data_IF_112198687321
#
_entry.id   IF_112198687321
#
_cell.length_a   1.000
_cell.length_b   1.000
_cell.length_c   1.000
_cell.angle_alpha   90.00
_cell.angle_beta   90.00
_cell.angle_gamma   90.00
#
_symmetry.space_group_name_H-M   'P 1'
#
loop_
_entity.id
_entity.type
_entity.pdbx_description
1 polymer ?
#
# COMPACT_ATOMS: atom_id res chain seq x y z
N UNK A 1 -16.30 15.02 -14.68
CA UNK A 1 -16.17 15.64 -13.25
C UNK A 1 -14.47 16.02 -13.00
N UNK A 2 -14.23 16.52 -11.71
CA UNK A 2 -12.64 17.36 -11.64
C UNK A 2 -12.07 16.79 -10.61
N UNK A 3 -11.07 15.92 -10.98
CA UNK A 3 -10.52 15.09 -9.47
C UNK A 3 -8.87 16.08 -9.49
N UNK A 4 -8.59 16.47 -8.41
CA UNK A 4 -7.81 17.51 -8.30
C UNK A 4 -6.84 18.46 -9.94
N UNK A 5 -7.95 19.08 -10.60
CA UNK A 5 -7.40 19.23 -11.77
C UNK A 5 -7.54 18.65 -12.99
N UNK A 6 -7.60 17.24 -12.70
CA UNK A 6 -7.61 16.23 -13.84
C UNK A 6 -9.20 16.01 -13.94
N UNK A 7 -9.63 16.53 -15.56
CA UNK A 7 -10.91 16.04 -16.09
C UNK A 7 -11.09 14.34 -15.92
N UNK A 8 -11.84 13.66 -15.77
CA UNK A 8 -12.22 12.61 -15.68
C UNK A 8 -13.86 12.45 -15.97
N UNK A 9 -13.78 11.18 -16.75
CA UNK A 9 -15.53 10.82 -16.72
C UNK A 9 -15.79 9.76 -15.74
N UNK A 10 -16.87 9.79 -15.36
CA UNK A 10 -17.51 8.82 -13.99
C UNK A 10 -18.97 8.10 -14.90
N UNK A 11 -19.54 7.31 -14.05
CA UNK A 11 -20.43 6.90 -14.59
C UNK A 11 -21.75 8.19 -13.89
N UNK A 12 -22.97 8.33 -14.93
CA UNK A 12 -23.57 9.53 -14.56
C UNK A 12 -25.00 8.81 -13.36
N UNK A 13 -24.75 7.45 -13.13
CA UNK A 13 -25.55 7.07 -11.77
C UNK A 13 -24.96 7.26 -10.57
N UNK A 14 -23.56 7.20 -10.50
CA UNK A 14 -22.49 7.17 -9.62
C UNK A 14 -22.45 8.83 -9.14
N UNK A 15 -22.89 9.63 -9.70
CA UNK A 15 -22.47 11.47 -9.34
C UNK A 15 -22.46 11.96 -7.75
N UNK A 16 -23.64 11.32 -7.39
CA UNK A 16 -23.79 11.64 -5.96
C UNK A 16 -23.27 10.65 -5.29
N UNK A 17 -22.81 9.17 -5.25
CA UNK A 17 -22.01 8.62 -4.65
C UNK A 17 -20.49 9.44 -4.40
N UNK A 18 -20.16 9.59 -5.91
CA UNK A 18 -18.43 10.58 -5.63
C UNK A 18 -18.96 11.43 -4.73
N UNK A 19 -19.70 12.41 -5.17
CA UNK A 19 -20.04 14.07 -4.46
C UNK A 19 -20.10 13.26 -2.76
N UNK A 20 -20.37 12.63 -2.33
CA UNK A 20 -20.88 12.17 -0.65
C UNK A 20 -19.66 10.58 -0.21
N UNK A 21 -18.79 10.60 -1.50
CA UNK A 21 -18.00 9.93 -0.45
C UNK A 21 -16.57 10.76 0.34
N UNK A 22 -16.78 10.30 0.93
CA UNK A 22 -15.86 10.33 2.27
C UNK A 22 -13.92 10.23 2.22
N UNK A 23 -13.37 10.80 2.37
CA UNK A 23 -11.75 10.83 2.24
C UNK A 23 -11.41 9.38 2.92
N UNK A 24 -10.57 8.72 2.13
CA UNK A 24 -10.50 7.33 2.57
C UNK A 24 -9.64 7.24 4.10
N UNK A 25 -9.93 6.61 4.80
CA UNK A 25 -8.91 5.99 6.35
C UNK A 25 -8.67 5.16 6.66
N UNK A 26 -7.51 4.65 7.08
CA UNK A 26 -7.40 3.69 7.58
C UNK A 26 -5.85 3.05 6.81
N UNK A 27 -6.11 1.60 7.09
CA UNK A 27 -4.31 0.56 6.21
C UNK A 27 -4.98 -0.34 6.12
N UNK A 28 -4.11 -0.75 4.96
CA UNK A 28 -4.29 -2.03 4.39
C UNK A 28 -3.38 -2.58 3.52
N UNK A 29 -2.89 -3.93 4.21
CA UNK A 29 -1.59 -4.66 3.21
C UNK A 29 -2.28 -5.41 1.94
N UNK A 30 -2.17 -5.17 1.02
CA UNK A 30 -2.37 -5.25 -0.33
C UNK A 30 -1.85 -6.21 -1.15
N UNK A 31 -2.17 -7.27 -1.71
CA UNK A 31 -1.38 -8.46 -2.39
C UNK A 31 -1.33 -8.07 -3.74
N UNK A 32 0.04 -8.18 -4.69
CA UNK A 32 -0.02 -7.94 -5.73
C UNK A 32 -1.44 -7.83 -6.63
N UNK A 33 -2.50 -8.60 -6.82
CA UNK A 33 -3.78 -8.81 -7.63
C UNK A 33 -4.17 -7.55 -7.51
N UNK A 34 -4.72 -7.11 -5.88
CA UNK A 34 -5.42 -6.41 -4.99
C UNK A 34 -4.77 -4.54 -5.65
N UNK A 35 -3.56 -4.57 -6.03
CA UNK A 35 -2.69 -3.07 -6.44
C UNK A 35 -3.40 -2.77 -8.00
N UNK A 36 -3.92 -3.89 -8.19
CA UNK A 36 -4.07 -3.65 -10.00
C UNK A 36 -5.46 -2.75 -10.13
N UNK A 37 -6.07 -3.10 -8.71
CA UNK A 37 -6.99 -2.32 -9.03
C UNK A 37 -7.58 -1.10 -8.20
N UNK A 38 -6.58 -0.79 -7.95
CA UNK A 38 -6.48 0.51 -7.48
C UNK A 38 -5.63 1.76 -8.41
N UNK A 39 -5.81 0.91 -9.85
CA UNK A 39 -5.13 1.68 -11.52
C UNK A 39 -3.61 1.69 -11.52
N UNK A 40 -3.61 2.43 -12.84
CA UNK A 40 -2.30 2.53 -13.36
C UNK A 40 -1.47 4.04 -12.27
N UNK A 41 -0.37 3.56 -11.69
CA UNK A 41 0.22 3.97 -11.15
C UNK A 41 -0.03 5.45 -11.38
N UNK A 42 -0.45 6.30 -10.60
CA UNK A 42 -0.35 8.22 -10.80
C UNK A 42 0.89 8.52 -10.72
N UNK A 43 1.54 8.29 -9.27
CA UNK A 43 2.87 8.91 -8.56
C UNK A 43 3.90 8.13 -9.49
N UNK A 44 4.03 6.91 -10.06
CA UNK A 44 5.15 6.12 -10.68
C UNK A 44 6.20 5.33 -9.55
N UNK A 45 5.10 5.03 -8.14
CA UNK A 45 5.53 4.29 -7.30
C UNK A 45 4.73 2.62 -7.24
N UNK A 46 3.93 2.97 -8.27
CA UNK A 46 3.48 1.22 -8.50
C UNK A 46 4.12 0.78 -9.40
N UNK A 47 5.35 -0.01 -9.70
CA UNK A 47 6.28 -0.52 -10.85
C UNK A 47 6.23 -1.99 -10.40
N UNK A 48 5.34 -2.32 -11.70
CA UNK A 48 5.26 -3.55 -12.09
C UNK A 48 5.98 -4.37 -11.60
N UNK A 49 5.74 -6.31 -11.53
CA UNK A 49 7.07 -7.44 -11.35
C UNK A 49 8.02 -6.95 -11.97
N UNK A 50 9.36 -6.75 -11.18
CA UNK A 50 10.66 -6.55 -12.20
C UNK A 50 11.20 -5.04 -12.32
N UNK A 51 11.15 -4.24 -11.81
CA UNK A 51 11.41 -2.94 -12.34
C UNK A 51 12.16 -2.25 -11.23
N UNK A 52 13.00 -3.42 -10.94
CA UNK A 52 13.99 -3.25 -9.76
C UNK A 52 14.28 -1.74 -9.61
N UNK A 53 14.36 -0.77 -8.33
CA UNK A 53 15.46 -0.50 -7.27
C UNK A 53 15.08 -0.53 -5.58
N UNK A 54 13.75 -1.04 -5.22
CA UNK A 54 13.72 -1.25 -3.88
C UNK A 54 13.35 -3.11 -3.62
N UNK A 55 13.47 -3.91 -4.72
CA UNK A 55 13.71 -5.06 -4.29
C UNK A 55 14.50 -6.18 -4.86
N UNK A 56 15.97 -6.35 -4.27
CA UNK A 56 16.73 -7.13 -4.90
C UNK A 56 15.99 -8.45 -5.44
N UNK A 57 16.64 -9.25 -6.73
CA UNK A 57 16.53 -9.99 -6.99
C UNK A 57 15.62 -11.37 -6.39
N UNK A 58 17.09 -11.65 -5.20
CA UNK A 58 16.57 -12.88 -4.78
C UNK A 58 15.72 -13.42 -3.49
N UNK A 59 15.24 -11.83 -3.63
CA UNK A 59 13.75 -11.64 -2.62
C UNK A 59 12.77 -12.87 -2.95
N UNK A 60 12.16 -13.37 -2.49
CA UNK A 60 10.93 -13.86 -2.25
C UNK A 60 9.71 -12.74 -2.24
N UNK A 61 9.90 -11.60 -2.08
CA UNK A 61 8.85 -10.24 -2.14
C UNK A 61 8.71 -10.17 -3.18
N UNK A 62 7.26 -10.71 -3.35
CA UNK A 62 6.00 -10.40 -4.21
C UNK A 62 5.80 -9.14 -4.19
N UNK A 63 5.49 -8.09 -5.35
CA UNK A 63 5.21 -7.15 -5.18
C UNK A 63 3.90 -6.41 -4.51
N UNK A 64 3.23 -6.33 -2.85
CA UNK A 64 2.46 -6.41 -2.38
C UNK A 64 2.70 -4.98 -1.49
N UNK A 65 1.42 -4.26 -1.55
CA UNK A 65 1.72 -2.73 -1.37
C UNK A 65 1.13 -2.25 -0.11
N UNK A 66 1.69 -1.26 0.85
CA UNK A 66 0.93 -0.66 1.69
C UNK A 66 0.17 0.42 1.57
N UNK A 67 -1.27 0.31 2.02
CA UNK A 67 -2.43 1.38 1.59
C UNK A 67 -2.34 2.21 3.20
N UNK A 68 -2.45 3.70 2.98
CA UNK A 68 -2.46 4.56 4.45
C UNK A 68 -3.53 5.53 3.34
N UNK A 69 -4.41 5.93 4.09
CA UNK A 69 -5.43 6.88 4.12
C UNK A 69 -5.51 7.33 2.70
N UNK A 70 -5.56 5.84 1.73
CA UNK A 70 -5.77 6.62 0.36
C UNK A 70 -4.73 6.21 -0.50
N UNK A 71 -3.69 6.32 -0.24
CA UNK A 71 -2.05 6.15 -0.77
C UNK A 71 -1.72 5.13 -0.67
N UNK A 72 -0.64 4.82 -1.60
CA UNK A 72 0.41 3.70 -1.38
C UNK A 72 1.65 4.12 -0.89
N UNK A 73 2.15 3.78 0.46
CA UNK A 73 3.33 4.43 1.11
C UNK A 73 4.62 3.28 1.06
N UNK A 74 4.33 2.00 0.81
CA UNK A 74 5.45 1.00 0.57
C UNK A 74 4.44 0.01 0.27
N UNK A 75 5.98 -0.96 0.46
CA UNK A 75 5.92 -2.73 0.23
C UNK A 75 6.22 -3.38 1.58
N UNK A 76 5.79 -4.36 0.99
CA UNK A 76 5.43 -5.76 1.94
C UNK A 76 5.65 -6.53 1.64
N UNK A 77 6.32 -7.91 2.33
CA UNK A 77 6.33 -9.10 2.16
C UNK A 77 6.94 -10.41 3.57
N UNK A 78 6.40 -11.69 3.18
CA UNK A 78 6.30 -12.26 4.40
C UNK A 78 7.58 -13.19 4.32
N UNK A 79 7.71 -13.84 5.84
CA UNK A 79 8.57 -15.46 5.96
C UNK A 79 8.52 -15.52 7.04
N UNK A 80 7.57 -16.44 7.30
CA UNK A 80 6.76 -17.31 8.27
C UNK A 80 5.62 -16.44 8.62
N UNK A 81 5.52 -15.95 10.26
CA UNK A 81 4.80 -15.43 11.06
C UNK A 81 5.08 -13.89 10.90
N UNK A 82 6.58 -13.60 9.93
CA UNK A 82 7.16 -12.11 10.22
C UNK A 82 6.67 -11.56 8.98
N UNK A 83 5.96 -10.23 8.95
CA UNK A 83 5.63 -9.32 7.93
C UNK A 83 6.64 -7.92 8.14
N UNK A 84 7.58 -8.38 7.08
CA UNK A 84 8.82 -7.50 7.10
C UNK A 84 7.92 -5.98 5.72
N UNK A 85 7.89 -5.05 6.10
CA UNK A 85 7.66 -4.01 5.53
C UNK A 85 9.01 -2.63 5.18
N UNK A 86 9.07 -2.40 3.89
CA UNK A 86 9.84 -1.35 3.83
C UNK A 86 8.60 0.18 3.43
N UNK A 87 8.68 1.18 3.53
CA UNK A 87 7.88 2.47 3.73
C UNK A 87 8.45 3.29 2.67
N UNK A 88 8.37 4.29 1.99
CA UNK A 88 9.08 5.30 1.12
C UNK A 88 8.93 6.74 1.74
N UNK A 89 7.60 6.52 2.89
CA UNK A 89 7.70 7.67 3.63
C UNK A 89 7.77 7.79 5.44
N UNK A 90 7.76 8.66 5.57
CA UNK A 90 7.80 8.88 7.38
C UNK A 90 5.96 8.59 7.53
N UNK A 91 5.93 7.29 8.45
CA UNK A 91 4.14 7.63 8.80
C UNK A 91 4.57 7.93 10.40
N UNK A 92 3.34 8.33 10.56
CA UNK A 92 2.66 9.20 12.44
C UNK A 92 3.07 8.14 12.95
N UNK A 93 2.50 8.37 14.44
CA UNK A 93 2.28 7.35 15.37
C UNK A 93 1.49 6.36 15.26
N UNK A 94 0.28 7.20 15.02
CA UNK A 94 -1.07 6.65 14.95
C UNK A 94 -1.31 6.09 13.62
N UNK A 95 -0.57 6.30 12.44
CA UNK A 95 -0.21 5.27 11.45
C UNK A 95 0.02 3.85 11.48
N UNK A 96 1.50 4.16 12.21
CA UNK A 96 2.14 2.75 12.81
C UNK A 96 1.20 2.16 13.84
N UNK A 97 0.40 2.60 14.59
CA UNK A 97 -0.92 1.49 15.06
C UNK A 97 -1.80 0.85 14.31
N UNK A 98 -2.48 1.82 13.76
CA UNK A 98 -3.11 1.34 12.36
C UNK A 98 -2.60 -0.11 11.32
N UNK A 99 -0.94 0.30 10.83
CA UNK A 99 -0.19 -0.67 10.64
C UNK A 99 -0.28 -1.63 10.94
N UNK A 100 0.04 -1.85 12.70
CA UNK A 100 0.50 -2.79 13.59
C UNK A 100 -0.63 -3.63 13.87
N UNK A 101 -2.05 -2.99 13.55
CA UNK A 101 -3.21 -3.43 14.05
C UNK A 101 -3.66 -4.56 12.86
N UNK A 102 -3.39 -3.81 11.98
CA UNK A 102 -3.85 -4.87 10.50
C UNK A 102 -3.00 -6.06 10.23
N UNK A 103 -1.63 -5.80 10.59
CA UNK A 103 -0.69 -7.30 10.70
C UNK A 103 -1.42 -8.31 11.46
N UNK A 104 -1.85 -7.71 12.60
CA UNK A 104 -2.82 -9.03 13.81
C UNK A 104 -4.15 -9.45 12.91
N UNK A 105 -4.33 -9.32 11.56
CA UNK A 105 -5.76 -9.57 11.20
C UNK A 105 -5.09 -11.15 10.20
N UNK A 106 -4.21 -10.79 10.04
CA UNK A 106 -3.38 -12.12 8.71
C UNK A 106 -4.13 -13.26 9.50
N UNK A 107 -4.27 -14.15 8.61
CA UNK A 107 -4.79 -15.76 8.52
C UNK A 107 -3.62 -16.68 9.16
N UNK A 108 -2.64 -16.38 10.33
CA UNK A 108 -1.68 -17.03 10.81
C UNK A 108 -1.03 -16.48 12.08
N UNK A 109 -0.91 -17.45 12.77
CA UNK A 109 -0.58 -17.56 14.02
C UNK A 109 1.04 -16.78 14.19
N UNK A 110 0.85 -15.73 15.23
CA UNK A 110 1.75 -14.89 16.18
C UNK A 110 2.36 -14.00 14.44
N UNK A 111 1.31 -13.95 14.34
CA UNK A 111 1.75 -12.43 12.93
C UNK A 111 2.03 -11.32 13.54
N UNK A 112 3.22 -10.52 13.28
CA UNK A 112 3.94 -9.41 13.75
C UNK A 112 4.56 -8.67 13.03
N UNK A 113 4.82 -7.58 13.19
CA UNK A 113 5.75 -6.33 12.36
C UNK A 113 7.15 -6.70 12.38
N UNK A 114 8.02 -6.61 11.23
CA UNK A 114 9.41 -5.89 11.14
C UNK A 114 9.38 -5.09 10.52
N UNK A 115 9.86 -4.08 11.05
CA UNK A 115 10.50 -2.97 10.20
C UNK A 115 11.69 -3.88 9.29
N UNK A 116 12.16 -4.01 7.72
CA UNK A 116 13.08 -4.07 7.81
C UNK A 116 14.71 -3.33 8.02
N UNK A 117 15.60 -3.54 8.47
CA UNK A 117 16.77 -2.97 8.47
C UNK A 117 17.27 -2.25 7.95
N UNK A 118 17.38 -0.39 8.37
CA UNK A 118 17.60 0.66 7.60
C UNK A 118 18.67 0.19 6.32
N UNK A 119 18.75 -0.96 5.60
CA UNK A 119 19.65 -0.81 4.69
C UNK A 119 19.00 -0.54 3.75
N UNK A 120 19.70 0.46 2.91
CA UNK A 120 19.50 1.42 1.53
C UNK A 120 18.97 2.61 1.83
N UNK A 121 19.76 3.44 2.33
CA UNK A 121 19.91 5.08 2.23
C UNK A 121 21.16 4.63 1.54
N UNK A 122 20.73 5.48 -0.06
CA UNK A 122 21.82 5.74 -0.99
C UNK A 122 23.00 6.17 -0.17
#
# INVERSE_FOLDING_TARGET
>A
MDFEGTPAWIPRGEETSFGEATTPHGTRFLVEPDLRLLGRDRDGLFIAPGRRTLTPASDTFHPNGILVDGRIVGAWGRKGSRVDIRLSEHLTSAQHVTLAAEVLTFPFSNAHLSTAPESFRR
#
